data_IF_876254021209
#
_entry.id   IF_876254021209
#
_cell.length_a   1.000
_cell.length_b   1.000
_cell.length_c   1.000
_cell.angle_alpha   90.00
_cell.angle_beta   90.00
_cell.angle_gamma   90.00
#
_symmetry.space_group_name_H-M   'P 1'
#
loop_
_entity.id
_entity.type
_entity.pdbx_description
1 polymer ?
#
# COMPACT_ATOMS: atom_id res chain seq x y z
N UNK A 1 29.39 -69.63 42.41
CA UNK A 1 29.74 -68.02 41.09
C UNK A 1 28.57 -68.01 40.05
N UNK A 2 27.32 -68.27 40.50
CA UNK A 2 26.48 -67.89 39.95
C UNK A 2 25.82 -66.56 40.01
N UNK A 3 25.50 -66.84 41.31
CA UNK A 3 24.53 -65.73 42.18
C UNK A 3 25.06 -64.43 42.52
N UNK A 4 26.82 -64.42 42.21
CA UNK A 4 26.61 -62.62 42.18
C UNK A 4 27.06 -61.97 40.85
N UNK A 5 26.36 -62.96 39.46
CA UNK A 5 26.64 -62.58 38.48
C UNK A 5 25.20 -61.59 37.92
N UNK A 6 24.13 -62.29 38.37
CA UNK A 6 22.86 -61.95 38.89
C UNK A 6 22.51 -60.42 39.48
N UNK A 7 23.26 -60.12 40.54
CA UNK A 7 23.09 -58.87 41.42
C UNK A 7 23.69 -57.68 40.82
N UNK A 8 24.88 -58.01 40.01
CA UNK A 8 25.62 -56.84 39.01
C UNK A 8 24.81 -56.40 37.85
N UNK A 9 23.77 -57.27 37.48
CA UNK A 9 23.06 -57.38 36.63
C UNK A 9 21.79 -56.99 37.03
N UNK A 10 20.92 -56.48 37.74
CA UNK A 10 19.86 -56.21 38.44
C UNK A 10 20.16 -54.90 38.91
N UNK A 11 21.32 -54.41 39.44
CA UNK A 11 21.69 -53.00 39.55
C UNK A 11 22.06 -52.29 38.47
N UNK A 12 22.81 -52.80 37.64
CA UNK A 12 23.23 -52.59 36.37
C UNK A 12 21.79 -51.69 35.52
N UNK A 13 20.79 -52.58 35.82
CA UNK A 13 19.50 -52.44 35.07
C UNK A 13 18.74 -51.18 35.98
N UNK A 14 19.05 -51.48 37.39
CA UNK A 14 18.22 -50.43 38.36
C UNK A 14 19.14 -48.76 38.11
N UNK A 15 20.65 -48.83 37.52
CA UNK A 15 20.94 -47.59 36.88
C UNK A 15 20.68 -46.89 36.24
N UNK A 16 20.60 -47.89 35.13
CA UNK A 16 20.21 -47.27 33.73
C UNK A 16 19.37 -46.86 33.86
N UNK A 17 17.75 -47.68 34.41
CA UNK A 17 16.45 -47.24 34.51
C UNK A 17 16.68 -45.80 35.27
N UNK A 18 16.96 -45.74 36.48
CA UNK A 18 16.83 -44.21 36.82
C UNK A 18 17.23 -43.03 36.41
N UNK A 19 18.99 -43.52 34.83
CA UNK A 19 19.21 -42.47 34.45
C UNK A 19 18.41 -42.51 33.66
N UNK A 20 17.37 -43.26 32.64
CA UNK A 20 16.91 -42.65 31.86
C UNK A 20 15.24 -42.53 32.45
N UNK A 21 15.06 -42.47 33.82
CA UNK A 21 13.82 -41.87 34.70
C UNK A 21 14.30 -39.86 34.37
N UNK A 22 15.19 -40.11 34.57
CA UNK A 22 15.99 -38.47 35.18
C UNK A 22 15.96 -37.77 33.84
N UNK A 23 16.56 -38.38 32.49
CA UNK A 23 16.07 -37.75 31.07
C UNK A 23 14.96 -37.46 31.13
N UNK A 24 14.02 -38.14 31.32
CA UNK A 24 12.36 -38.07 30.77
C UNK A 24 11.47 -37.10 31.52
N UNK A 25 12.55 -36.16 32.73
CA UNK A 25 11.41 -35.34 33.47
C UNK A 25 11.87 -33.80 33.39
N UNK A 26 12.68 -33.63 32.02
CA UNK A 26 12.61 -32.14 31.78
C UNK A 26 11.79 -31.93 30.38
N UNK A 27 11.03 -31.96 30.98
CA UNK A 27 9.58 -31.08 30.80
C UNK A 27 10.48 -29.71 30.59
N UNK A 28 10.94 -29.23 29.77
CA UNK A 28 11.39 -27.96 29.63
C UNK A 28 10.11 -27.62 28.69
N UNK A 29 9.23 -26.86 29.55
CA UNK A 29 8.39 -25.65 28.85
C UNK A 29 9.33 -24.98 28.38
N UNK A 30 9.65 -24.59 27.35
CA UNK A 30 10.22 -24.32 26.44
C UNK A 30 9.58 -22.88 26.54
N UNK A 31 9.33 -21.87 27.96
CA UNK A 31 8.41 -20.72 27.56
C UNK A 31 8.91 -20.00 26.32
N UNK A 32 7.79 -19.73 25.51
CA UNK A 32 7.99 -19.01 24.52
C UNK A 32 9.18 -17.72 24.36
N UNK A 33 10.36 -18.25 24.36
CA UNK A 33 11.04 -16.98 24.36
C UNK A 33 10.62 -15.46 23.30
N UNK A 34 10.14 -15.96 21.99
CA UNK A 34 9.26 -14.97 21.44
C UNK A 34 7.64 -14.33 22.06
N UNK A 35 7.89 -13.08 22.08
CA UNK A 35 6.58 -11.98 22.23
C UNK A 35 6.18 -11.53 21.18
N UNK A 36 4.93 -11.32 21.06
CA UNK A 36 3.92 -10.43 20.09
C UNK A 36 4.42 -8.60 20.62
N UNK A 37 4.97 -7.87 19.85
CA UNK A 37 4.80 -6.40 20.30
C UNK A 37 4.43 -5.64 19.05
N UNK A 38 3.46 -4.49 19.61
CA UNK A 38 2.72 -4.19 18.63
C UNK A 38 3.34 -2.14 19.03
N UNK A 39 3.55 -1.76 17.61
CA UNK A 39 3.36 -0.24 17.60
C UNK A 39 2.49 0.65 16.79
N UNK A 40 2.36 1.83 17.12
CA UNK A 40 1.14 2.45 16.39
C UNK A 40 1.00 4.18 16.45
N UNK A 41 1.10 4.79 15.68
CA UNK A 41 1.10 5.98 15.42
C UNK A 41 0.25 6.87 14.12
N UNK A 42 0.85 8.03 13.68
CA UNK A 42 0.62 8.38 12.61
C UNK A 42 0.96 8.84 11.76
N UNK A 43 0.66 9.26 10.33
CA UNK A 43 1.94 9.32 9.17
C UNK A 43 0.35 9.38 7.82
N UNK A 44 1.35 10.68 7.46
CA UNK A 44 0.46 10.71 5.80
C UNK A 44 -0.66 10.79 6.17
N UNK A 45 -1.59 11.56 6.90
CA UNK A 45 -2.93 11.73 7.01
C UNK A 45 -3.62 10.83 7.88
N UNK A 46 -3.00 9.48 8.01
CA UNK A 46 -3.72 7.89 8.10
C UNK A 46 -2.73 7.46 9.91
N UNK A 47 -3.49 6.46 9.98
CA UNK A 47 -3.15 5.53 11.11
C UNK A 47 -2.16 4.56 10.49
N UNK A 48 -0.66 4.06 11.44
CA UNK A 48 -0.06 2.88 11.07
C UNK A 48 -0.14 2.44 12.00
N UNK A 49 0.26 1.05 11.86
CA UNK A 49 0.66 -0.34 12.83
C UNK A 49 1.45 -1.07 12.57
N UNK A 50 2.41 -1.48 13.26
CA UNK A 50 3.73 -2.43 13.68
C UNK A 50 3.43 -3.82 14.05
N UNK A 51 3.17 -4.58 14.06
CA UNK A 51 3.34 -6.39 14.93
C UNK A 51 4.08 -6.53 14.73
N UNK A 52 4.96 -7.19 15.45
CA UNK A 52 6.04 -7.86 14.88
C UNK A 52 6.44 -9.28 16.26
N UNK A 53 7.33 -10.15 16.00
CA UNK A 53 7.41 -11.22 17.17
C UNK A 53 8.90 -11.41 17.03
N UNK A 54 9.27 -10.98 18.67
CA UNK A 54 10.70 -10.83 19.01
C UNK A 54 10.88 -11.73 20.27
N UNK A 55 12.24 -12.00 20.19
CA UNK A 55 12.57 -12.66 21.65
C UNK A 55 13.21 -11.71 22.68
N UNK A 56 13.43 -10.29 22.48
CA UNK A 56 13.96 -9.16 22.96
C UNK A 56 13.11 -8.31 22.79
N UNK A 57 12.43 -6.95 23.78
CA UNK A 57 11.96 -6.29 24.33
C UNK A 57 12.86 -4.73 23.36
N UNK A 58 12.50 -4.92 22.04
CA UNK A 58 12.96 -3.48 21.33
C UNK A 58 12.08 -2.33 21.11
N UNK A 59 11.04 -2.50 21.33
CA UNK A 59 9.74 -1.89 21.30
C UNK A 59 10.61 -0.39 21.30
N UNK A 60 10.63 0.44 22.23
CA UNK A 60 11.27 2.19 22.77
C UNK A 60 11.85 2.16 21.05
N UNK A 61 12.69 1.34 21.13
CA UNK A 61 14.19 1.96 19.91
C UNK A 61 13.78 1.86 18.50
N UNK A 62 12.64 0.62 18.69
CA UNK A 62 12.07 0.07 16.79
C UNK A 62 11.13 1.50 16.41
N UNK A 63 10.15 1.97 17.47
CA UNK A 63 9.34 3.08 17.42
C UNK A 63 9.94 4.34 17.32
N UNK A 64 11.01 4.94 17.77
CA UNK A 64 11.87 6.00 17.03
C UNK A 64 12.32 5.70 16.42
N UNK A 65 12.57 4.94 15.84
CA UNK A 65 13.18 4.30 14.48
C UNK A 65 12.33 4.41 13.27
N UNK A 66 11.23 3.58 13.48
CA UNK A 66 9.80 3.80 12.84
C UNK A 66 9.44 5.45 12.26
N UNK A 67 9.37 6.45 13.52
CA UNK A 67 8.86 7.68 13.22
C UNK A 67 10.16 8.72 12.60
N UNK A 68 11.25 7.84 12.82
CA UNK A 68 12.50 8.58 12.28
C UNK A 68 12.49 8.50 10.35
N UNK A 69 12.14 7.33 10.08
CA UNK A 69 11.73 6.78 8.70
C UNK A 69 10.63 7.27 8.10
N UNK A 70 9.68 7.44 8.62
CA UNK A 70 8.32 8.34 8.65
C UNK A 70 8.64 9.66 8.38
N UNK A 71 9.28 10.58 9.60
CA UNK A 71 9.71 11.43 8.81
C UNK A 71 10.80 12.09 7.74
N UNK A 72 11.71 11.34 7.67
CA UNK A 72 12.11 11.23 6.23
C UNK A 72 11.56 11.16 5.49
N UNK A 73 10.30 9.79 5.13
CA UNK A 73 9.81 9.94 3.78
C UNK A 73 9.07 11.23 3.77
N UNK A 74 8.27 11.69 4.91
CA UNK A 74 7.79 13.21 4.74
C UNK A 74 8.62 14.14 4.41
N UNK A 75 9.44 14.62 4.65
CA UNK A 75 10.36 15.27 4.25
C UNK A 75 10.82 14.86 2.65
N UNK A 76 10.98 13.78 2.27
CA UNK A 76 11.03 13.68 0.80
C UNK A 76 9.53 14.16 0.08
N UNK A 77 8.22 13.19 0.38
CA UNK A 77 7.46 12.94 -0.34
C UNK A 77 5.84 13.80 -0.13
N UNK A 78 6.50 14.36 0.87
CA UNK A 78 4.75 15.01 1.21
C UNK A 78 4.43 16.79 0.28
N UNK A 79 3.53 16.01 -0.20
CA UNK A 79 3.16 17.73 -0.99
C UNK A 79 2.06 18.81 -0.02
N UNK A 80 1.88 18.33 1.25
CA UNK A 80 1.42 18.80 2.24
C UNK A 80 2.72 19.57 2.88
N UNK A 81 4.19 19.53 2.98
CA UNK A 81 5.06 20.03 3.69
C UNK A 81 5.85 21.07 2.34
N UNK A 82 5.63 21.90 2.71
CA UNK A 82 6.09 23.05 1.74
C UNK A 82 7.63 23.53 2.09
N UNK A 83 8.19 22.28 2.68
CA UNK A 83 9.44 22.44 2.66
C UNK A 83 10.51 20.82 2.40
N UNK A 84 9.74 20.28 1.67
CA UNK A 84 9.30 18.59 1.58
C UNK A 84 10.16 18.62 -0.02
N UNK A 85 10.96 17.46 -0.42
CA UNK A 85 11.91 17.55 -1.63
C UNK A 85 10.80 17.40 -2.96
N UNK A 86 9.77 16.92 -3.08
CA UNK A 86 8.63 16.83 -3.75
C UNK A 86 8.17 18.47 -3.99
N UNK A 87 7.74 18.93 -2.99
CA UNK A 87 7.03 20.25 -2.82
C UNK A 87 8.07 21.51 -3.48
N UNK A 88 9.47 21.37 -2.91
CA UNK A 88 10.46 22.13 -3.94
C UNK A 88 11.00 21.64 -5.52
N UNK A 89 10.78 20.74 -5.59
CA UNK A 89 10.64 19.99 -7.20
C UNK A 89 9.44 20.52 -8.04
N UNK A 90 8.32 20.78 -7.61
CA UNK A 90 7.20 20.95 -7.99
C UNK A 90 7.00 22.72 -8.20
N UNK A 91 7.64 23.59 -7.08
CA UNK A 91 7.76 24.95 -7.37
C UNK A 91 8.94 25.22 -8.13
N UNK A 92 10.00 24.59 -8.45
CA UNK A 92 11.38 24.61 -9.52
C UNK A 92 10.96 25.00 -11.05
N UNK A 93 11.59 25.32 -11.55
CA UNK A 93 11.23 25.88 -13.03
C UNK A 93 12.12 24.89 -14.07
N UNK A 94 13.25 24.21 -13.22
CA UNK A 94 14.42 23.45 -14.14
C UNK A 94 14.38 21.99 -13.19
N UNK A 95 15.55 21.56 -13.35
CA UNK A 95 16.22 20.01 -12.59
C UNK A 95 16.89 20.40 -11.05
N UNK A 96 15.80 19.82 -10.63
CA UNK A 96 16.06 19.53 -8.75
C UNK A 96 17.17 18.30 -8.81
N UNK A 97 17.59 18.42 -7.79
CA UNK A 97 18.50 17.46 -7.31
C UNK A 97 17.57 16.60 -6.15
N UNK A 98 17.02 15.33 -6.60
CA UNK A 98 16.23 14.32 -5.79
C UNK A 98 16.86 13.19 -4.66
N UNK A 99 16.20 12.77 -3.98
CA UNK A 99 16.77 11.38 -3.37
C UNK A 99 15.80 9.96 -3.67
N UNK A 100 16.95 9.39 -3.12
CA UNK A 100 15.97 7.53 -3.41
C UNK A 100 14.62 7.58 -3.42
N UNK A 101 14.37 8.52 -2.43
CA UNK A 101 12.39 7.93 -2.14
C UNK A 101 11.55 8.92 -3.43
N UNK A 102 12.08 9.66 -4.01
CA UNK A 102 11.20 9.96 -5.03
C UNK A 102 11.45 9.59 -6.50
N UNK A 103 13.44 9.10 -6.50
CA UNK A 103 13.19 8.32 -7.49
C UNK A 103 13.31 7.02 -7.82
N UNK A 104 13.09 5.95 -6.63
CA UNK A 104 12.32 4.70 -6.24
C UNK A 104 10.99 4.97 -7.02
N UNK A 105 10.04 6.12 -6.47
CA UNK A 105 8.40 6.30 -6.79
C UNK A 105 8.76 6.42 -8.40
N UNK A 106 9.60 7.07 -8.92
CA UNK A 106 9.30 7.82 -9.98
C UNK A 106 9.40 6.55 -10.99
N UNK A 107 10.59 5.57 -10.99
CA UNK A 107 11.14 4.85 -11.71
C UNK A 107 9.37 3.89 -11.66
N UNK A 108 8.86 3.59 -10.52
CA UNK A 108 8.13 2.21 -10.37
C UNK A 108 6.55 3.03 -10.84
N UNK A 109 6.24 4.57 -10.76
CA UNK A 109 5.45 4.92 -11.49
C UNK A 109 5.82 5.31 -13.07
N UNK A 110 6.42 5.55 -13.99
CA UNK A 110 6.76 5.24 -15.10
C UNK A 110 6.58 3.79 -15.46
N UNK A 111 7.04 2.78 -14.62
CA UNK A 111 6.50 1.03 -15.28
C UNK A 111 5.47 1.09 -14.65
N UNK A 112 4.37 1.45 -13.90
CA UNK A 112 3.05 1.01 -13.72
C UNK A 112 2.03 1.84 -15.17
N UNK A 113 2.39 3.54 -15.24
CA UNK A 113 1.96 4.17 -16.38
C UNK A 113 2.28 3.21 -17.71
N UNK A 114 2.86 2.96 -17.75
CA UNK A 114 3.30 2.22 -19.02
C UNK A 114 2.35 1.19 -19.05
N UNK A 115 2.55 0.51 -18.24
CA UNK A 115 1.53 -1.18 -18.26
C UNK A 115 0.18 -1.04 -18.33
N UNK A 116 -0.36 0.53 -17.17
CA UNK A 116 -1.53 0.75 -17.15
C UNK A 116 -2.56 1.27 -18.10
N UNK A 117 -1.48 1.43 -19.30
CA UNK A 117 -2.11 2.78 -20.31
C UNK A 117 -2.31 4.05 -20.13
N UNK A 118 -1.65 5.40 -19.18
CA UNK A 118 -1.81 6.05 -18.60
C UNK A 118 -2.79 6.52 -17.33
N UNK A 119 -2.90 5.21 -16.85
CA UNK A 119 -3.86 4.94 -15.61
C UNK A 119 -3.39 5.46 -14.45
N UNK A 120 -2.60 5.12 -14.27
CA UNK A 120 -1.75 5.18 -13.17
C UNK A 120 -0.84 7.09 -13.36
N UNK A 121 -0.86 7.67 -13.18
CA UNK A 121 0.04 9.08 -13.60
C UNK A 121 0.44 9.73 -12.79
N UNK A 122 1.50 9.77 -12.02
CA UNK A 122 2.09 11.18 -10.94
C UNK A 122 1.86 12.60 -10.98
N UNK A 123 2.18 12.89 -12.14
CA UNK A 123 1.96 14.09 -12.76
C UNK A 123 0.57 14.94 -12.98
N UNK A 124 -0.67 14.05 -12.60
CA UNK A 124 -1.75 14.03 -12.62
C UNK A 124 -2.31 15.58 -11.35
N UNK A 125 -1.49 15.92 -10.70
CA UNK A 125 -1.18 16.65 -9.33
C UNK A 125 -2.17 17.79 -9.41
N UNK A 126 -1.61 18.69 -11.12
CA UNK A 126 -2.44 20.09 -11.45
C UNK A 126 -3.95 19.54 -11.28
N UNK A 127 -4.15 18.86 -11.86
CA UNK A 127 -5.86 18.75 -12.31
C UNK A 127 -6.47 17.45 -10.73
N UNK A 128 -5.71 17.22 -9.85
CA UNK A 128 -6.01 16.62 -8.48
C UNK A 128 -6.42 18.03 -7.56
N UNK A 129 -5.38 19.32 -7.48
CA UNK A 129 -5.87 20.38 -7.10
C UNK A 129 -6.80 21.66 -7.61
N UNK A 130 -7.07 21.12 -9.19
CA UNK A 130 -8.15 21.40 -9.98
C UNK A 130 -9.72 21.27 -9.58
N UNK A 131 -9.65 19.73 -8.94
CA UNK A 131 -10.85 19.21 -8.73
C UNK A 131 -10.83 19.09 -7.01
N UNK A 132 -10.07 19.73 -6.33
CA UNK A 132 -10.21 19.82 -4.64
C UNK A 132 -10.06 19.19 -3.82
N UNK A 133 -8.86 18.13 -4.95
CA UNK A 133 -8.73 17.00 -3.93
C UNK A 133 -7.11 16.95 -3.26
N UNK A 134 -6.43 17.69 -3.66
CA UNK A 134 -4.74 17.56 -3.48
C UNK A 134 -4.54 18.66 -2.21
N UNK A 135 -3.18 18.89 -1.57
CA UNK A 135 -2.87 19.55 -0.68
C UNK A 135 -3.28 21.00 -1.34
N UNK A 136 -2.94 21.66 -2.28
CA UNK A 136 -3.34 22.96 -3.00
C UNK A 136 -4.53 22.71 -3.55
N UNK A 137 -5.72 22.69 -2.93
CA UNK A 137 -6.69 22.99 -3.80
C UNK A 137 -7.26 24.00 -4.20
N UNK A 138 -7.61 24.43 -5.60
CA UNK A 138 -7.68 25.91 -6.43
C UNK A 138 -9.77 26.22 -5.92
N UNK A 139 -9.70 27.10 -4.85
CA UNK A 139 -10.57 27.96 -4.08
C UNK A 139 -11.77 28.39 -5.22
N UNK A 140 -12.19 27.58 -6.23
CA UNK A 140 -13.28 27.97 -7.29
C UNK A 140 -14.62 29.08 -6.48
N UNK A 141 -15.40 28.13 -5.44
CA UNK A 141 -16.25 28.80 -4.64
C UNK A 141 -15.59 30.24 -4.29
N UNK A 142 -14.65 30.65 -4.05
CA UNK A 142 -14.37 31.91 -3.18
C UNK A 142 -14.04 32.60 -4.62
N UNK A 143 -13.71 32.36 -5.32
CA UNK A 143 -13.68 33.33 -7.23
C UNK A 143 -15.02 33.31 -7.19
N UNK A 144 -16.19 32.56 -7.04
CA UNK A 144 -17.54 32.85 -7.91
C UNK A 144 -18.84 33.31 -6.71
N UNK A 145 -18.13 33.66 -5.25
CA UNK A 145 -18.80 33.94 -4.57
C UNK A 145 -19.58 35.31 -4.83
N UNK A 146 -19.20 36.07 -5.98
CA UNK A 146 -20.27 36.84 -6.03
C UNK A 146 -21.64 36.82 -6.78
N UNK A 147 -22.01 35.35 -7.36
CA UNK A 147 -23.07 34.91 -7.48
C UNK A 147 -23.78 34.24 -6.64
N UNK A 148 -24.57 34.72 -6.20
CA UNK A 148 -26.02 34.73 -4.92
C UNK A 148 -26.59 33.35 -5.35
N UNK A 149 -27.08 32.97 -6.39
CA UNK A 149 -27.87 31.56 -7.22
C UNK A 149 -26.79 30.36 -6.92
N UNK A 150 -26.93 29.54 -6.20
CA UNK A 150 -26.08 28.80 -5.74
C UNK A 150 -26.19 27.81 -7.08
N UNK A 151 -27.13 27.25 -7.56
CA UNK A 151 -27.27 26.60 -8.86
C UNK A 151 -26.27 26.83 -10.08
N UNK A 152 -26.11 28.28 -10.15
CA UNK A 152 -25.95 28.93 -11.32
C UNK A 152 -24.47 28.69 -10.93
N UNK A 153 -24.06 29.40 -9.73
CA UNK A 153 -22.72 29.08 -9.74
C UNK A 153 -22.13 27.54 -9.39
N UNK A 154 -22.58 26.68 -8.59
CA UNK A 154 -22.04 25.32 -9.06
C UNK A 154 -22.11 24.50 -10.53
N UNK A 155 -23.00 24.89 -11.21
CA UNK A 155 -22.67 25.22 -12.96
C UNK A 155 -21.74 25.67 -13.50
N UNK A 156 -21.48 27.02 -12.99
CA UNK A 156 -20.47 27.64 -13.70
C UNK A 156 -18.86 27.37 -13.11
N UNK A 157 -18.77 26.87 -11.89
CA UNK A 157 -17.57 25.98 -11.01
C UNK A 157 -17.23 24.78 -11.97
N UNK A 158 -18.55 23.99 -12.44
CA UNK A 158 -18.09 22.92 -13.29
C UNK A 158 -17.80 22.64 -14.39
N UNK A 159 -18.23 23.77 -15.01
CA UNK A 159 -18.25 24.13 -16.42
C UNK A 159 -16.64 24.51 -16.65
N UNK A 160 -16.10 25.29 -15.60
CA UNK A 160 -14.59 25.71 -15.69
C UNK A 160 -14.11 24.78 -15.42
N UNK A 161 -14.05 24.13 -14.44
CA UNK A 161 -13.00 22.41 -14.30
C UNK A 161 -13.05 21.47 -15.19
N UNK A 162 -14.23 21.15 -15.80
CA UNK A 162 -14.36 20.45 -16.88
C UNK A 162 -13.31 20.85 -18.29
N UNK A 163 -13.19 22.54 -18.44
CA UNK A 163 -12.71 23.08 -19.30
C UNK A 163 -10.90 22.77 -19.18
N UNK A 164 -10.86 23.63 -17.97
CA UNK A 164 -9.45 23.54 -17.21
C UNK A 164 -9.05 22.00 -16.84
N UNK A 165 -9.89 21.20 -16.91
CA UNK A 165 -9.08 19.72 -16.93
C UNK A 165 -8.83 19.54 -17.96
N UNK A 166 -9.34 19.24 -19.08
CA UNK A 166 -8.88 19.11 -20.55
C UNK A 166 -7.58 19.98 -20.71
N UNK A 167 -7.26 21.03 -20.59
CA UNK A 167 -6.58 21.98 -21.00
C UNK A 167 -5.12 21.28 -20.23
N UNK A 168 -5.45 21.10 -19.26
CA UNK A 168 -4.42 20.57 -17.84
C UNK A 168 -3.93 19.16 -18.55
N UNK A 169 -4.72 18.53 -19.06
CA UNK A 169 -4.17 17.15 -19.52
C UNK A 169 -3.22 16.96 -20.80
N UNK A 170 -2.61 18.24 -21.44
CA UNK A 170 -2.05 18.45 -22.10
C UNK A 170 -0.53 18.73 -21.18
N UNK A 171 -0.08 18.72 -19.93
CA UNK A 171 1.01 18.50 -19.02
C UNK A 171 1.23 18.13 -18.15
N UNK A 172 0.32 16.45 -18.29
CA UNK A 172 0.40 15.18 -17.54
C UNK A 172 1.16 14.05 -18.38
N UNK A 173 1.81 13.57 -18.03
CA UNK A 173 3.04 12.26 -18.83
C UNK A 173 3.79 12.32 -18.32
N UNK A 174 5.00 11.37 -18.63
CA UNK A 174 6.07 11.38 -18.23
C UNK A 174 7.21 11.73 -19.14
N UNK A 175 6.51 11.92 -20.13
CA UNK A 175 7.51 12.84 -21.32
C UNK A 175 7.98 14.24 -20.91
N UNK A 176 7.38 14.85 -20.09
CA UNK A 176 7.87 15.70 -19.37
C UNK A 176 8.79 15.70 -18.71
N UNK A 177 9.12 14.91 -18.19
CA UNK A 177 10.59 14.83 -17.49
C UNK A 177 11.60 13.66 -17.82
N UNK A 178 12.81 13.93 -17.18
CA UNK A 178 14.30 13.80 -17.93
C UNK A 178 14.87 13.64 -16.50
N UNK A 179 15.39 12.36 -16.41
CA UNK A 179 16.65 11.87 -15.24
C UNK A 179 17.85 12.13 -15.78
N UNK A 180 18.44 13.15 -15.39
CA UNK A 180 20.50 13.09 -15.74
C UNK A 180 20.73 12.76 -14.51
N UNK A 181 21.53 11.84 -14.97
CA UNK A 181 22.64 10.94 -14.01
C UNK A 181 22.88 9.18 -14.30
N UNK A 182 23.77 8.82 -13.96
CA UNK A 182 24.13 7.45 -14.46
C UNK A 182 23.02 6.74 -13.57
N UNK A 183 21.99 6.00 -14.33
CA UNK A 183 20.76 5.27 -13.27
C UNK A 183 21.58 3.92 -13.62
N UNK A 184 22.44 3.51 -12.73
CA UNK A 184 22.39 2.31 -12.27
C UNK A 184 21.47 1.48 -11.49
N UNK A 185 20.82 0.26 -12.71
CA UNK A 185 19.57 -0.46 -12.28
C UNK A 185 20.61 -1.19 -11.02
N UNK A 186 20.67 -1.24 -10.02
CA UNK A 186 21.05 -2.00 -9.23
C UNK A 186 19.69 -2.66 -8.20
N UNK A 187 19.93 -4.10 -7.84
CA UNK A 187 18.83 -4.33 -7.25
C UNK A 187 18.12 -3.72 -5.94
N UNK A 188 17.00 -3.92 -5.53
CA UNK A 188 16.64 -2.99 -4.56
C UNK A 188 17.39 -3.02 -3.04
N UNK A 189 18.20 -3.97 -2.79
CA UNK A 189 18.72 -4.79 -2.01
C UNK A 189 20.32 -3.45 -1.58
N UNK A 190 20.84 -2.80 -3.15
CA UNK A 190 21.58 -1.95 -3.77
C UNK A 190 21.46 -0.58 -3.36
N UNK A 191 19.55 -0.67 -3.74
CA UNK A 191 19.17 0.73 -3.61
C UNK A 191 19.37 1.64 -1.91
N UNK A 192 19.18 0.47 -1.29
CA UNK A 192 19.13 1.25 0.20
C UNK A 192 20.60 1.85 0.88
N UNK A 193 21.70 1.06 0.60
CA UNK A 193 22.78 1.03 0.48
C UNK A 193 23.77 1.83 -0.24
N UNK A 194 23.19 2.83 -1.54
CA UNK A 194 24.29 3.18 -2.75
C UNK A 194 24.72 4.67 -2.26
N UNK A 195 25.53 5.22 -2.27
CA UNK A 195 26.51 6.47 -2.62
C UNK A 195 25.49 6.55 -4.36
N UNK A 196 24.61 7.17 -4.25
CA UNK A 196 24.31 7.08 -5.49
C UNK A 196 24.73 8.43 -5.79
N UNK A 197 25.09 8.88 -7.13
CA UNK A 197 25.51 9.93 -7.68
C UNK A 197 23.93 10.96 -7.94
N UNK A 198 24.56 12.01 -7.77
CA UNK A 198 23.64 12.86 -7.88
C UNK A 198 22.68 13.08 -9.34
N UNK A 199 21.28 12.63 -8.20
CA UNK A 199 20.40 12.51 -9.58
C UNK A 199 19.69 13.40 -9.78
N UNK A 200 19.24 13.82 -10.73
CA UNK A 200 18.62 15.47 -10.99
C UNK A 200 17.27 14.72 -11.65
N UNK A 201 16.01 15.29 -11.51
CA UNK A 201 14.72 15.41 -12.07
C UNK A 201 14.59 16.45 -12.99
N UNK A 202 14.59 16.69 -14.33
CA UNK A 202 13.92 17.94 -14.88
C UNK A 202 13.13 17.87 -15.11
N UNK A 203 12.51 18.92 -15.62
CA UNK A 203 10.72 19.24 -16.24
C UNK A 203 11.01 20.20 -17.19
N UNK A 204 10.36 20.14 -18.60
CA UNK A 204 10.13 21.15 -19.67
C UNK A 204 9.55 21.63 -19.11
N UNK A 205 8.04 22.33 -18.20
CA UNK A 205 7.09 23.34 -17.64
C UNK A 205 6.71 23.32 -16.27
N UNK A 206 6.84 24.68 -15.69
CA UNK A 206 6.70 25.11 -13.99
C UNK A 206 5.25 24.61 -14.18
N UNK A 207 4.50 24.06 -14.79
CA UNK A 207 3.25 23.94 -14.47
C UNK A 207 2.95 22.22 -14.32
N UNK A 208 3.84 21.31 -14.38
CA UNK A 208 3.89 19.83 -14.37
C UNK A 208 4.38 19.65 -12.93
N UNK A 209 3.79 19.31 -12.41
CA UNK A 209 4.00 18.62 -10.90
C UNK A 209 3.69 17.33 -10.28
N UNK A 210 4.28 16.61 -9.40
CA UNK A 210 4.49 15.25 -8.89
C UNK A 210 3.61 15.27 -7.82
N UNK A 211 2.79 14.47 -7.73
CA UNK A 211 2.30 13.68 -6.54
C UNK A 211 2.48 12.37 -6.48
N UNK A 212 3.13 11.79 -5.16
CA UNK A 212 3.21 10.27 -4.94
C UNK A 212 1.92 9.77 -4.03
N UNK A 213 0.77 10.46 -3.89
CA UNK A 213 -0.30 9.93 -3.15
C UNK A 213 -1.05 9.22 -3.11
N UNK A 214 -0.65 8.16 -4.36
CA UNK A 214 -1.42 7.14 -4.62
C UNK A 214 -0.68 5.66 -4.57
N UNK A 215 0.79 5.87 -3.98
CA UNK A 215 1.57 5.16 -3.83
C UNK A 215 2.50 4.84 -3.14
N UNK A 216 2.58 6.15 -2.21
CA UNK A 216 3.50 6.48 -0.75
C UNK A 216 3.38 5.80 0.36
N UNK A 217 2.10 5.26 0.77
CA UNK A 217 1.43 4.58 1.70
C UNK A 217 2.31 3.21 1.96
N UNK A 218 1.87 2.18 0.58
CA UNK A 218 2.71 1.16 0.29
C UNK A 218 3.82 1.54 0.14
N UNK A 219 4.41 1.86 -0.16
CA UNK A 219 5.70 2.14 0.08
C UNK A 219 6.34 2.43 1.15
N UNK A 220 5.72 3.19 2.30
CA UNK A 220 6.21 2.82 3.69
C UNK A 220 6.20 2.00 4.02
N UNK A 221 4.90 1.17 3.68
CA UNK A 221 4.93 -0.31 4.25
C UNK A 221 6.15 -1.42 4.32
N UNK A 222 6.68 -0.81 2.92
CA UNK A 222 7.85 -1.84 2.03
C UNK A 222 9.20 -1.19 3.06
N UNK A 223 9.20 0.11 3.09
CA UNK A 223 10.42 0.27 4.02
C UNK A 223 10.51 0.17 5.60
N UNK A 224 9.31 0.39 5.81
CA UNK A 224 8.98 -0.31 7.40
C UNK A 224 9.34 -1.77 8.03
N UNK A 225 9.03 -2.45 6.58
CA UNK A 225 8.94 -3.83 6.57
C UNK A 225 10.45 -4.49 5.99
N UNK A 226 11.09 -3.87 5.32
CA UNK A 226 12.63 -4.04 5.16
C UNK A 226 13.26 -3.60 6.20
N UNK A 227 13.28 -2.39 6.98
CA UNK A 227 13.69 -2.36 8.36
C UNK A 227 13.90 -3.04 9.34
N UNK A 228 12.64 -3.88 9.78
CA UNK A 228 12.47 -5.13 10.41
C UNK A 228 13.51 -6.43 9.81
N UNK A 229 13.14 -6.43 8.90
CA UNK A 229 13.91 -7.82 7.81
C UNK A 229 15.24 -7.52 8.50
N UNK A 230 15.64 -7.11 7.28
CA UNK A 230 16.82 -6.74 7.13
C UNK A 230 17.74 -6.01 7.81
N UNK A 231 17.82 -5.28 8.46
CA UNK A 231 18.29 -4.34 9.49
C UNK A 231 18.42 -5.03 10.96
N UNK A 232 17.12 -5.30 11.28
CA UNK A 232 17.15 -6.11 13.15
C UNK A 232 16.98 -7.48 13.01
N UNK A 233 16.41 -8.06 11.62
CA UNK A 233 16.51 -9.85 12.13
C UNK A 233 15.05 -10.01 12.15
N UNK A 234 14.75 -9.41 12.25
CA UNK A 234 12.85 -9.56 12.40
C UNK A 234 11.96 -10.05 11.09
N UNK A 235 12.09 -11.35 11.45
CA UNK A 235 11.48 -11.79 10.01
C UNK A 235 9.78 -12.27 10.01
N UNK A 236 8.80 -12.00 11.69
CA UNK A 236 8.08 -12.50 11.85
C UNK A 236 7.08 -11.23 11.99
N UNK A 237 6.49 -10.11 11.10
CA UNK A 237 5.88 -9.11 11.49
C UNK A 237 4.31 -8.82 10.51
N UNK A 238 4.10 -7.96 10.64
CA UNK A 238 2.88 -7.25 9.96
C UNK A 238 3.37 -5.61 10.12
N UNK A 239 3.30 -4.94 9.08
CA UNK A 239 3.57 -3.76 9.01
C UNK A 239 1.97 -3.00 8.31
N UNK A 240 1.27 -2.14 8.64
CA UNK A 240 -0.02 -1.23 7.81
C UNK A 240 0.03 0.35 8.04
N UNK A 241 -0.01 0.85 6.94
CA UNK A 241 -0.05 2.18 7.11
C UNK A 241 -1.34 2.67 6.09
N UNK A 242 -2.30 2.71 6.75
CA UNK A 242 -3.74 3.47 5.98
C UNK A 242 -4.77 2.11 5.27
N UNK A 243 -3.99 1.18 5.41
CA UNK A 243 -3.95 0.31 4.59
C UNK A 243 -4.02 -0.67 3.74
N UNK A 244 -2.66 -0.75 3.69
CA UNK A 244 -1.44 -0.62 2.88
C UNK A 244 -0.24 -1.51 3.85
N UNK A 245 -0.61 -2.80 3.36
CA UNK A 245 0.16 -4.37 4.11
C UNK A 245 1.12 -4.88 3.42
N UNK A 246 2.14 -5.08 4.77
CA UNK A 246 2.97 -6.13 4.19
C UNK A 246 3.08 -6.85 5.43
N UNK A 247 3.43 -8.31 5.00
CA UNK A 247 3.28 -9.33 6.06
C UNK A 247 4.14 -10.11 5.92
N UNK A 248 5.04 -10.60 6.77
CA UNK A 248 6.47 -11.68 6.49
C UNK A 248 6.33 -13.07 7.62
N UNK A 249 6.53 -14.19 7.36
CA UNK A 249 6.63 -14.66 8.48
C UNK A 249 5.06 -15.68 9.15
N UNK A 250 5.10 -15.60 10.14
CA UNK A 250 3.99 -16.11 11.27
C UNK A 250 3.61 -15.25 12.69
N UNK A 251 2.72 -15.66 12.68
CA UNK A 251 2.54 -15.24 14.30
C UNK A 251 2.77 -16.20 15.43
N UNK A 252 2.82 -15.34 16.46
CA UNK A 252 3.46 -16.15 17.77
C UNK A 252 2.82 -17.75 18.36
N UNK A 253 1.49 -17.68 17.44
CA UNK A 253 1.24 -19.36 17.69
C UNK A 253 1.22 -20.20 16.52
N UNK A 254 2.38 -19.88 15.35
CA UNK A 254 2.68 -20.01 14.36
C UNK A 254 2.17 -20.32 13.25
N UNK A 255 0.43 -19.10 13.30
CA UNK A 255 0.07 -19.43 12.06
C UNK A 255 -0.13 -18.10 11.18
N UNK A 256 0.01 -18.09 9.88
CA UNK A 256 -0.03 -17.14 9.24
C UNK A 256 -0.81 -15.91 9.45
N UNK A 257 -0.14 -14.73 9.16
CA UNK A 257 -0.86 -13.96 9.32
C UNK A 257 -2.23 -13.94 8.26
N UNK A 258 -3.26 -12.96 8.28
CA UNK A 258 -4.79 -13.37 7.80
C UNK A 258 -5.25 -11.51 7.60
N UNK A 259 -5.20 -11.15 6.33
CA UNK A 259 -5.80 -9.64 6.07
C UNK A 259 -7.20 -10.24 5.74
N UNK A 260 -8.19 -9.13 6.37
CA UNK A 260 -9.80 -8.81 5.86
C UNK A 260 -9.65 -7.92 4.68
N UNK A 261 -10.19 -8.65 3.57
CA UNK A 261 -10.73 -7.57 2.26
C UNK A 261 -12.42 -7.21 2.82
N UNK A 262 -12.44 -5.89 3.42
CA UNK A 262 -13.41 -5.34 3.36
C UNK A 262 -14.61 -5.47 2.43
N UNK A 263 -15.92 -5.23 2.80
CA UNK A 263 -17.00 -5.13 1.73
C UNK A 263 -17.26 -3.65 1.71
N UNK A 264 -17.31 -3.09 0.35
CA UNK A 264 -17.31 -1.31 0.18
C UNK A 264 -18.70 -0.68 0.66
N UNK A 265 -19.74 -1.44 0.66
CA UNK A 265 -20.87 -0.42 0.75
C UNK A 265 -22.10 -1.14 2.05
N UNK A 266 -21.15 -2.09 2.65
CA UNK A 266 -21.66 -2.19 4.02
C UNK A 266 -22.15 -1.36 5.49
N UNK A 267 -23.23 -1.00 5.77
CA UNK A 267 -23.48 -0.68 6.96
C UNK A 267 -23.39 -1.75 8.00
N UNK A 268 -22.74 -1.54 8.94
CA UNK A 268 -22.01 -2.59 10.16
C UNK A 268 -23.40 -3.17 10.66
N UNK A 269 -24.51 -2.88 10.15
CA UNK A 269 -26.01 -3.13 11.14
C UNK A 269 -26.37 -4.55 9.93
N UNK A 270 -25.95 -4.69 8.84
CA UNK A 270 -25.84 -6.33 7.85
C UNK A 270 -25.09 -7.54 7.79
N UNK A 271 -24.02 -7.70 9.14
CA UNK A 271 -23.30 -8.38 8.97
C UNK A 271 -22.71 -8.73 8.48
N UNK A 272 -22.43 -8.08 6.87
CA UNK A 272 -21.83 -8.56 6.05
C UNK A 272 -20.04 -7.60 5.77
N UNK A 273 -19.30 -7.44 6.80
CA UNK A 273 -18.49 -6.89 6.93
C UNK A 273 -17.39 -7.19 6.21
N UNK A 274 -17.12 -7.91 5.25
CA UNK A 274 -16.23 -8.65 5.12
C UNK A 274 -16.13 -9.42 3.25
N UNK A 275 -15.69 -9.09 2.39
CA UNK A 275 -15.79 -10.04 1.28
C UNK A 275 -15.07 -11.65 1.60
N UNK A 276 -13.91 -11.39 1.59
CA UNK A 276 -13.20 -12.33 2.09
C UNK A 276 -11.78 -12.03 2.80
N UNK A 277 -11.13 -13.09 3.35
CA UNK A 277 -9.44 -12.80 4.42
C UNK A 277 -8.12 -13.57 3.13
N UNK A 278 -7.54 -13.53 3.20
CA UNK A 278 -6.69 -13.75 2.19
C UNK A 278 -5.45 -13.97 3.34
N UNK A 279 -4.77 -14.87 3.10
CA UNK A 279 -3.41 -15.78 4.11
C UNK A 279 -2.15 -15.11 3.07
N UNK A 280 -1.51 -14.22 4.21
CA UNK A 280 -0.19 -13.99 3.91
C UNK A 280 0.94 -14.81 4.01
N UNK A 281 1.44 -15.26 2.70
CA UNK A 281 2.67 -16.56 3.19
C UNK A 281 3.63 -15.82 2.00
N UNK A 282 4.27 -17.34 1.38
CA UNK A 282 5.18 -16.86 0.02
C UNK A 282 4.84 -16.68 -1.18
N UNK A 283 3.86 -16.45 -1.35
CA UNK A 283 3.05 -15.89 -2.68
C UNK A 283 2.44 -14.88 -2.56
N UNK A 284 1.93 -14.24 -1.59
CA UNK A 284 1.77 -12.83 -1.02
C UNK A 284 2.54 -11.76 -0.07
N UNK A 285 3.15 -11.18 0.24
CA UNK A 285 3.75 -10.54 1.11
C UNK A 285 3.13 -9.09 1.39
N UNK A 286 2.37 -8.73 0.64
CA UNK A 286 1.68 -7.29 0.28
C UNK A 286 0.27 -7.50 -0.32
N UNK A 287 -0.15 -6.22 0.55
CA UNK A 287 -1.68 -6.08 0.08
C UNK A 287 -1.99 -4.75 0.44
N UNK A 288 -2.94 -4.01 -0.85
CA UNK A 288 -3.36 -2.67 -1.07
C UNK A 288 -4.29 -2.40 -1.22
N UNK A 289 -5.33 -1.58 -0.74
CA UNK A 289 -6.86 -1.39 -1.26
C UNK A 289 -7.02 0.06 -1.35
N UNK A 290 -7.61 0.49 -2.76
CA UNK A 290 -8.40 1.32 -3.23
C UNK A 290 -9.78 1.58 -3.36
N UNK A 291 -10.81 2.78 -3.30
CA UNK A 291 -12.23 3.05 -2.98
C UNK A 291 -12.75 4.24 -3.06
N UNK A 292 -13.49 3.85 -3.98
CA UNK A 292 -13.95 5.36 -4.09
C UNK A 292 -15.42 5.60 -3.73
N UNK A 293 -15.74 4.68 -2.36
CA UNK A 293 -16.64 4.78 -1.41
C UNK A 293 -16.33 6.13 0.10
N UNK A 294 -15.25 5.72 0.66
CA UNK A 294 -14.71 6.76 1.69
C UNK A 294 -14.73 8.29 1.51
N UNK A 295 -14.00 8.50 0.33
CA UNK A 295 -13.98 9.83 -0.49
C UNK A 295 -14.41 9.94 -1.45
N UNK A 296 -15.47 10.71 -1.34
CA UNK A 296 -16.34 11.67 -2.51
C UNK A 296 -16.87 12.76 -2.08
N UNK A 297 -17.15 13.87 -3.13
CA UNK A 297 -17.99 14.88 -2.76
C UNK A 297 -18.86 15.20 -3.67
N UNK A 298 -20.29 16.24 -3.42
CA UNK A 298 -21.42 15.89 -3.95
C UNK A 298 -21.70 17.37 -4.43
N UNK A 299 -21.17 17.99 -5.73
CA UNK A 299 -21.92 18.73 -6.27
C UNK A 299 -23.05 18.81 -7.33
N UNK A 300 -23.38 19.51 -7.01
CA UNK A 300 -25.14 19.43 -7.28
C UNK A 300 -26.01 17.77 -7.24
N UNK A 301 -26.27 17.26 -7.94
CA UNK A 301 -26.45 15.91 -8.39
C UNK A 301 -25.45 15.12 -8.88
N UNK A 302 -24.20 15.64 -9.00
CA UNK A 302 -23.18 14.56 -9.29
C UNK A 302 -22.15 14.73 -8.18
N UNK A 303 -21.86 13.20 -8.34
CA UNK A 303 -21.14 12.45 -7.09
C UNK A 303 -19.58 12.71 -7.75
N UNK A 304 -18.42 13.30 -7.15
CA UNK A 304 -17.44 13.39 -7.65
C UNK A 304 -16.47 12.74 -6.89
N UNK A 305 -15.65 11.39 -7.41
CA UNK A 305 -15.22 10.81 -6.72
C UNK A 305 -13.53 11.49 -6.66
N UNK A 306 -12.83 10.94 -5.47
CA UNK A 306 -11.06 11.63 -5.05
C UNK A 306 -10.25 10.76 -6.61
N UNK A 307 -10.65 10.39 -7.30
CA UNK A 307 -9.67 9.48 -8.04
C UNK A 307 -9.72 9.85 -9.18
N UNK A 308 -8.76 10.62 -10.09
CA UNK A 308 -9.05 11.30 -11.64
C UNK A 308 -8.14 10.73 -12.28
N UNK A 309 -9.16 10.22 -13.49
CA UNK A 309 -8.27 9.48 -14.47
C UNK A 309 -7.19 10.55 -15.45
N UNK A 310 -5.76 10.43 -15.30
CA UNK A 310 -5.28 11.41 -15.45
C UNK A 310 -5.15 11.06 -17.19
N UNK A 311 -5.72 10.28 -17.76
CA UNK A 311 -5.77 10.05 -19.22
C UNK A 311 -7.29 11.28 -20.19
N UNK A 312 -8.00 11.41 -19.46
CA UNK A 312 -8.75 12.50 -19.47
C UNK A 312 -8.60 14.07 -18.78
N UNK A 313 -8.41 13.84 -17.05
CA UNK A 313 -8.10 14.58 -16.42
C UNK A 313 -9.72 14.55 -15.88
N UNK A 314 -10.39 13.95 -15.87
CA UNK A 314 -12.19 14.03 -15.29
C UNK A 314 -12.46 12.92 -13.63
N UNK A 315 -12.85 13.19 -12.97
CA UNK A 315 -12.94 11.85 -12.27
C UNK A 315 -13.13 11.22 -12.51
N UNK A 316 -13.23 9.82 -11.88
CA UNK A 316 -13.21 8.41 -12.82
C UNK A 316 -14.94 8.12 -12.63
N UNK A 317 -15.35 7.70 -14.22
CA UNK A 317 -16.59 7.25 -14.38
C UNK A 317 -16.81 6.03 -14.05
N UNK A 318 -16.07 5.08 -13.22
CA UNK A 318 -15.86 3.74 -13.70
C UNK A 318 -17.18 3.18 -12.51
N UNK A 319 -17.63 1.97 -12.88
CA UNK A 319 -18.67 0.78 -11.63
C UNK A 319 -17.82 0.48 -10.83
N UNK A 320 -16.38 0.23 -10.74
CA UNK A 320 -15.56 0.13 -9.18
C UNK A 320 -15.86 0.70 -8.39
N UNK A 321 -16.14 -0.25 -7.09
CA UNK A 321 -16.06 0.60 -5.35
C UNK A 321 -15.20 0.31 -4.84
N UNK A 322 -14.38 -0.67 -5.17
CA UNK A 322 -13.13 -0.59 -4.49
C UNK A 322 -11.78 -2.14 -5.71
N UNK A 323 -11.05 -1.66 -5.22
CA UNK A 323 -9.25 -2.85 -5.70
C UNK A 323 -8.84 -2.85 -4.90
N UNK A 324 -8.61 -4.27 -4.58
CA UNK A 324 -7.91 -4.86 -3.58
C UNK A 324 -7.06 -5.63 -4.42
N UNK A 325 -5.33 -5.35 -4.26
CA UNK A 325 -4.31 -5.61 -4.88
C UNK A 325 -3.45 -6.47 -3.97
N UNK A 326 -2.57 -7.79 -4.29
CA UNK A 326 -1.83 -8.59 -3.68
C UNK A 326 -0.82 -9.00 -4.55
N UNK A 327 0.79 -8.73 -4.17
CA UNK A 327 2.14 -8.86 -4.45
C UNK A 327 2.96 -8.88 -3.95
N UNK A 328 4.58 -8.95 -4.05
CA UNK A 328 5.36 -8.97 -2.99
C UNK A 328 6.03 -7.93 -2.39
N UNK A 329 5.53 -7.04 -3.57
CA UNK A 329 5.59 -5.24 -2.34
C UNK A 329 4.49 -4.33 -2.73
N UNK A 330 3.85 -3.68 -1.38
CA UNK A 330 2.72 -2.81 -1.13
C UNK A 330 2.79 -1.59 -1.78
N UNK A 331 4.14 -1.24 -2.12
CA UNK A 331 3.99 -0.33 -3.50
C UNK A 331 3.16 -0.49 -4.62
N UNK A 332 3.84 -1.48 -4.88
CA UNK A 332 3.29 -2.33 -6.59
C UNK A 332 1.67 -2.47 -6.12
N UNK A 333 1.26 -2.67 -5.33
CA UNK A 333 -0.39 -3.20 -4.68
C UNK A 333 -1.16 -1.50 -5.13
N UNK A 334 -0.42 -0.96 -4.04
CA UNK A 334 -0.76 0.69 -4.07
C UNK A 334 -1.06 1.40 -5.15
N UNK A 335 -0.02 1.01 -6.11
CA UNK A 335 -0.20 1.93 -7.24
C UNK A 335 -1.35 1.28 -8.50
N UNK A 336 -1.02 -0.03 -8.28
CA UNK A 336 -2.15 -0.79 -9.12
C UNK A 336 -3.23 -0.54 -8.63
N UNK A 337 -4.03 -0.78 -7.25
CA UNK A 337 -5.15 -0.83 -6.93
C UNK A 337 -5.47 1.14 -7.06
N UNK A 338 -4.92 1.60 -7.05
CA UNK A 338 -5.10 3.08 -7.80
C UNK A 338 -5.47 3.13 -9.25
N UNK A 339 -4.53 2.82 -10.11
CA UNK A 339 -4.80 2.54 -11.54
C UNK A 339 -5.93 2.18 -11.76
N UNK A 340 -6.44 0.75 -10.91
CA UNK A 340 -7.88 0.13 -11.35
C UNK A 340 -8.95 1.42 -10.71
N UNK A 341 -8.86 2.04 -9.57
CA UNK A 341 -9.78 2.65 -9.52
C UNK A 341 -10.15 3.50 -10.96
N UNK A 342 -9.99 4.01 -11.30
CA UNK A 342 -10.08 4.84 -13.16
C UNK A 342 -9.93 4.34 -14.21
N UNK A 343 -9.53 2.78 -14.06
CA UNK A 343 -9.60 2.04 -15.46
C UNK A 343 -11.46 1.18 -15.21
N UNK A 344 -11.46 0.33 -16.25
CA UNK A 344 -13.08 -0.36 -16.56
C UNK A 344 -12.35 -1.88 -16.53
N UNK A 345 -13.28 -2.68 -15.59
CA UNK A 345 -13.36 -4.23 -15.62
C UNK A 345 -12.63 -4.84 -16.80
N UNK A 346 -13.21 -4.26 -17.99
CA UNK A 346 -12.59 -4.94 -19.48
C UNK A 346 -10.77 -4.27 -19.29
N UNK A 347 -10.60 -3.36 -18.95
CA UNK A 347 -9.16 -3.02 -19.27
C UNK A 347 -8.24 -3.99 -18.01
N UNK A 348 -9.09 -3.99 -16.89
CA UNK A 348 -8.17 -4.81 -15.79
C UNK A 348 -8.66 -6.11 -15.84
N UNK A 349 -9.13 -7.11 -16.59
CA UNK A 349 -8.94 -8.24 -16.54
C UNK A 349 -8.13 -8.79 -17.47
N UNK A 350 -7.85 -8.84 -18.54
CA UNK A 350 -7.30 -8.96 -19.62
C UNK A 350 -5.65 -8.36 -19.40
N UNK A 351 -5.01 -7.42 -18.06
CA UNK A 351 -4.30 -7.21 -17.91
C UNK A 351 -3.68 -8.08 -16.57
N UNK A 352 -4.36 -8.40 -15.79
CA UNK A 352 -4.06 -9.84 -14.67
C UNK A 352 -4.19 -11.01 -15.36
N UNK A 353 -4.45 -10.99 -16.17
CA UNK A 353 -4.66 -12.81 -17.09
C UNK A 353 -3.48 -12.67 -17.98
N UNK A 354 -2.72 -11.82 -18.62
CA UNK A 354 -1.66 -11.76 -19.01
C UNK A 354 -0.64 -12.58 -18.92
N UNK A 355 -0.44 -12.66 -17.26
CA UNK A 355 0.67 -13.67 -17.15
C UNK A 355 2.16 -12.93 -16.68
N UNK A 356 1.80 -11.43 -16.97
CA UNK A 356 3.29 -10.81 -17.18
C UNK A 356 3.48 -10.42 -15.94
N UNK A 357 2.60 -10.15 -15.24
CA UNK A 357 3.02 -9.13 -14.35
C UNK A 357 2.81 -10.09 -12.79
N UNK A 358 3.17 -9.68 -11.84
CA UNK A 358 3.35 -10.55 -10.42
C UNK A 358 2.21 -10.10 -9.31
N UNK A 359 1.02 -9.43 -9.43
CA UNK A 359 -0.38 -9.23 -9.02
C UNK A 359 -1.30 -9.96 -9.34
N UNK A 360 -2.07 -10.06 -8.17
CA UNK A 360 -3.28 -10.32 -8.65
C UNK A 360 -4.76 -9.59 -7.65
N UNK A 361 -5.98 -10.07 -8.09
CA UNK A 361 -6.82 -8.26 -7.11
C UNK A 361 -7.97 -9.32 -7.23
N UNK A 362 -8.55 -8.44 -6.28
CA UNK A 362 -10.14 -8.62 -6.10
C UNK A 362 -10.87 -7.49 -6.40
N UNK A 363 -11.65 -7.34 -7.17
CA UNK A 363 -12.40 -6.09 -7.63
C UNK A 363 -13.91 -6.08 -7.52
N UNK A 364 -14.41 -5.34 -6.40
CA UNK A 364 -16.17 -5.36 -6.22
C UNK A 364 -16.47 -4.11 -7.22
N UNK A 365 -17.39 -4.32 -7.78
CA UNK A 365 -18.07 -3.31 -8.61
C UNK A 365 -19.52 -3.32 -8.87
N UNK A 366 -20.24 -2.58 -9.61
CA UNK A 366 -21.98 -3.04 -10.13
C UNK A 366 -21.84 -3.58 -11.46
N UNK A 367 -22.43 -4.05 -11.65
CA UNK A 367 -23.09 -4.85 -12.90
C UNK A 367 -23.93 -3.81 -13.98
N UNK A 368 -24.70 -3.41 -14.70
CA UNK A 368 -25.02 -3.73 -15.80
C UNK A 368 -26.29 -2.68 -15.30
N UNK A 369 -27.09 -3.78 -14.63
CA UNK A 369 -28.16 -3.86 -13.76
C UNK A 369 -28.30 -3.24 -12.24
N UNK A 370 -26.69 -2.79 -11.68
CA UNK A 370 -26.88 -2.29 -11.21
C UNK A 370 -26.60 -2.97 -9.32
N UNK A 371 -26.45 -4.47 -9.82
CA UNK A 371 -26.17 -5.24 -8.56
C UNK A 371 -24.64 -5.40 -8.25
N UNK A 372 -24.39 -5.38 -7.07
CA UNK A 372 -22.97 -5.63 -6.62
C UNK A 372 -22.29 -7.11 -7.05
N UNK A 373 -20.95 -7.14 -7.43
CA UNK A 373 -20.82 -8.23 -7.82
C UNK A 373 -18.84 -8.04 -7.29
N UNK A 374 -18.40 -10.03 -7.45
CA UNK A 374 -16.99 -9.33 -7.06
C UNK A 374 -16.33 -10.21 -8.49
N UNK A 375 -14.89 -9.40 -9.20
CA UNK A 375 -14.14 -9.99 -9.65
C UNK A 375 -13.00 -10.60 -8.94
N UNK A 376 -12.35 -12.15 -8.75
CA UNK A 376 -11.22 -12.52 -8.36
C UNK A 376 -10.16 -13.47 -9.20
N UNK A 377 -9.36 -12.43 -9.45
CA UNK A 377 -8.14 -13.22 -10.01
C UNK A 377 -8.21 -14.98 -9.91
N UNK A 378 -7.65 -15.70 -11.06
CA UNK A 378 -7.74 -16.85 -11.09
C UNK A 378 -6.59 -17.62 -10.42
N UNK A 379 -6.07 -16.66 -10.22
CA UNK A 379 -4.57 -17.19 -8.75
C UNK A 379 -4.85 -17.46 -7.33
N UNK A 380 -5.88 -16.53 -7.07
CA UNK A 380 -6.45 -16.40 -5.85
C UNK A 380 -7.74 -16.98 -5.41
N UNK A 381 -8.60 -17.56 -6.47
CA UNK A 381 -9.46 -18.06 -5.86
C UNK A 381 -9.87 -19.10 -5.03
N UNK A 382 -9.22 -19.79 -4.86
CA UNK A 382 -8.24 -21.44 -3.77
C UNK A 382 -7.76 -20.61 -2.74
N UNK A 383 -7.37 -19.26 -2.44
CA UNK A 383 -6.48 -18.60 -1.38
C UNK A 383 -7.27 -18.04 -0.62
N UNK A 384 -8.54 -17.40 -1.09
CA UNK A 384 -9.25 -16.91 0.03
C UNK A 384 -10.43 -17.79 1.05
N UNK A 385 -10.81 -17.35 1.79
CA UNK A 385 -11.77 -17.72 2.91
C UNK A 385 -12.55 -16.71 3.21
N UNK A 386 -13.38 -17.31 2.31
CA UNK A 386 -15.03 -16.70 2.24
C UNK A 386 -15.63 -16.73 4.07
N UNK A 387 -16.31 -15.96 4.12
CA UNK A 387 -17.39 -15.54 5.32
C UNK A 387 -18.33 -16.74 5.42
N UNK A 388 -18.44 -17.72 6.52
CA UNK A 388 -19.34 -18.68 5.99
C UNK A 388 -20.85 -17.81 6.34
N UNK A 389 -21.62 -18.20 5.93
CA UNK A 389 -22.60 -17.33 5.12
C UNK A 389 -23.83 -18.05 6.25
N UNK A 390 -24.81 -17.59 7.30
CA UNK A 390 -25.23 -17.77 8.10
C UNK A 390 -26.30 -18.63 7.07
N UNK A 391 -26.44 -19.86 7.67
CA UNK A 391 -27.55 -20.77 7.16
C UNK A 391 -28.93 -20.26 7.18
N UNK A 392 -29.72 -19.86 6.35
CA UNK A 392 -30.94 -19.02 5.80
C UNK A 392 -32.03 -20.11 6.59
#
# INVERSE_FOLDING_TARGET
MFVNKISSFVQLYLVLATVLLCVGCQNNTIENKYKRYELSGYTQGTTYQVIYIDSTDRSEFIHQKIDSILKDIDNSLSTYNPDSKISKFNNSDSCFLIDNHILNLFLLSDEVNSISDGAFDPSVKPIVNLWGFGAHPVQLNTLYKHISDSTARDSLISAFRDSMSYDLTDFVGFEYFMLDGDIVYNTFEQMLDGDFNDNFLCKDDSIVQLTFDGVAQGYTSDIIGDYLNFELGIGDFLVNVGGEIVAQGRKKDNKHWMVQIEHPNVSKEDGLDEVARVKMDTNYRAIAVSGNYRKFREEGKRKIVHSIDPRNGQPAETNILSATVLSDEAAICDAYATAFMVMRLEEIIPLLESGNLNIDAVIVYHDAEGNLQTYVSTNLEDKLLYPVQPES
#
